data_IF_959623136805
#
_entry.id   IF_959623136805
#
_cell.length_a   1.000
_cell.length_b   1.000
_cell.length_c   1.000
_cell.angle_alpha   90.00
_cell.angle_beta   90.00
_cell.angle_gamma   90.00
#
_symmetry.space_group_name_H-M   'P 1'
#
loop_
_entity.id
_entity.type
_entity.pdbx_description
1 polymer ?
#
# COMPACT_ATOMS: atom_id res chain seq x y z
N UNK A 1 6.16 -6.18 -8.74
CA UNK A 1 5.51 -4.94 -7.54
C UNK A 1 5.83 -5.88 -6.39
N UNK A 2 6.52 -5.72 -5.54
CA UNK A 2 6.41 -6.57 -4.69
C UNK A 2 5.61 -6.14 -3.41
N UNK A 3 4.64 -6.49 -2.94
CA UNK A 3 3.10 -5.97 -2.19
C UNK A 3 3.83 -6.34 -0.29
N UNK A 4 3.02 -5.17 0.48
CA UNK A 4 3.58 -5.73 1.75
C UNK A 4 2.80 -5.84 2.83
N UNK A 5 2.36 -6.55 4.02
CA UNK A 5 1.35 -6.47 4.85
C UNK A 5 1.62 -4.92 5.35
N UNK A 6 0.90 -4.72 5.84
CA UNK A 6 0.11 -3.05 6.58
C UNK A 6 0.46 -2.15 5.07
N UNK A 7 0.76 -2.43 3.46
CA UNK A 7 0.70 -1.44 2.64
C UNK A 7 -0.22 -1.27 2.17
N UNK A 8 -0.84 0.46 2.31
CA UNK A 8 -2.14 1.43 1.61
C UNK A 8 -1.79 0.79 -0.14
N UNK A 9 -2.77 0.66 -0.29
CA UNK A 9 -3.27 -0.03 -1.75
C UNK A 9 -4.40 1.08 -2.39
N UNK A 10 -4.94 1.05 -3.50
CA UNK A 10 -5.96 1.21 -3.95
C UNK A 10 -6.38 -0.15 -5.06
N UNK A 11 -7.80 -0.71 -4.83
CA UNK A 11 -8.32 -1.32 -6.06
C UNK A 11 -8.82 -1.10 -6.76
N UNK A 12 -8.80 -1.28 -7.84
CA UNK A 12 -9.18 -1.24 -9.07
C UNK A 12 -10.12 -2.14 -9.86
N UNK A 13 -11.48 -1.73 -10.03
CA UNK A 13 -12.20 -2.31 -10.48
C UNK A 13 -12.59 -1.84 -11.41
N UNK A 14 -13.74 -2.41 -11.84
CA UNK A 14 -14.35 -1.80 -13.49
C UNK A 14 -14.91 -0.56 -13.68
N UNK A 15 -15.90 -0.39 -12.73
CA UNK A 15 -16.13 0.70 -12.09
C UNK A 15 -16.22 1.40 -11.68
N UNK A 16 -15.23 0.73 -10.27
CA UNK A 16 -15.19 1.87 -9.04
C UNK A 16 -13.66 1.61 -8.54
N UNK A 17 -13.07 2.40 -7.79
CA UNK A 17 -12.15 2.42 -6.56
C UNK A 17 -11.74 2.66 -5.60
N UNK A 18 -11.36 1.59 -4.59
CA UNK A 18 -11.40 1.52 -3.21
C UNK A 18 -10.13 1.74 -2.64
N UNK A 19 -9.70 2.76 -1.42
CA UNK A 19 -8.20 2.72 -0.54
C UNK A 19 -9.03 1.51 -0.15
N UNK A 20 -7.62 0.65 0.61
CA UNK A 20 -7.55 -0.27 1.27
C UNK A 20 -6.14 -0.35 2.25
N UNK A 21 -6.35 -1.73 2.87
CA UNK A 21 -5.04 -2.06 3.39
C UNK A 21 -4.85 -3.71 3.51
N UNK A 22 -3.23 -3.72 3.17
CA UNK A 22 -2.77 -5.47 3.30
C UNK A 22 -3.26 -5.76 4.77
N UNK A 23 -3.94 -6.79 4.81
CA UNK A 23 -3.79 -7.87 6.29
C UNK A 23 -2.64 -8.16 6.03
N UNK A 24 -3.14 -9.03 5.44
CA UNK A 24 -2.06 -10.46 5.13
C UNK A 24 -2.04 -11.00 3.85
N UNK A 25 -0.93 -11.41 3.37
CA UNK A 25 -0.85 -11.94 1.97
C UNK A 25 -0.85 -13.46 1.99
N UNK A 26 -0.97 -14.09 0.79
CA UNK A 26 -1.96 -15.43 0.72
C UNK A 26 -1.32 -16.03 -0.80
N UNK A 27 -0.15 -16.18 -1.24
CA UNK A 27 0.40 -16.85 -2.77
C UNK A 27 0.12 -15.54 -3.36
N UNK A 28 -0.68 -15.54 -4.41
CA UNK A 28 -0.39 -14.52 -5.36
C UNK A 28 -1.61 -13.47 -5.35
N UNK A 29 -2.17 -13.53 -3.98
CA UNK A 29 -3.71 -12.69 -3.46
C UNK A 29 -3.23 -11.84 -2.04
N UNK A 30 -3.92 -10.91 -1.58
CA UNK A 30 -4.15 -10.88 -0.23
C UNK A 30 -5.35 -10.49 0.56
N UNK A 31 -5.93 -10.16 1.32
CA UNK A 31 -6.39 -9.90 2.26
C UNK A 31 -6.94 -8.63 2.45
N UNK A 32 -7.60 -7.91 1.97
CA UNK A 32 -7.18 -6.24 2.34
C UNK A 32 -8.43 -6.08 2.86
N UNK A 33 -9.09 -4.97 4.08
CA UNK A 33 -9.45 -4.11 4.34
C UNK A 33 -9.64 -3.16 3.59
N UNK A 34 -11.12 -2.93 3.21
CA UNK A 34 -11.36 -1.62 2.15
C UNK A 34 -12.38 -0.53 2.83
N UNK A 35 -11.90 0.85 2.37
CA UNK A 35 -12.13 2.07 3.71
C UNK A 35 -13.84 1.67 3.82
N UNK A 36 -14.74 1.25 3.03
CA UNK A 36 -16.10 0.99 3.08
C UNK A 36 -16.78 -0.31 3.58
N UNK A 37 -15.28 -1.30 4.73
CA UNK A 37 -15.95 -2.40 4.78
C UNK A 37 -15.15 -3.35 6.02
N UNK A 38 -16.27 -3.90 6.83
CA UNK A 38 -15.86 -4.06 7.97
C UNK A 38 -14.84 -5.22 7.99
N UNK A 39 -14.81 -5.92 6.63
CA UNK A 39 -14.13 -7.61 6.60
C UNK A 39 -13.14 -7.59 5.69
N UNK A 40 -11.94 -7.56 5.97
CA UNK A 40 -11.22 -8.01 4.87
C UNK A 40 -11.41 -9.07 3.86
N UNK A 41 -11.79 -8.61 2.06
CA UNK A 41 -11.70 -9.10 1.01
C UNK A 41 -10.44 -9.75 0.63
N UNK A 42 -10.53 -10.93 0.45
CA UNK A 42 -9.45 -11.83 -0.31
C UNK A 42 -9.56 -11.20 -2.01
N UNK A 43 -8.18 -10.35 -2.38
CA UNK A 43 -7.92 -9.73 -3.82
C UNK A 43 -6.83 -10.23 -4.30
N UNK A 44 -6.93 -10.16 -5.64
CA UNK A 44 -5.98 -10.64 -6.41
C UNK A 44 -4.91 -9.22 -6.68
N UNK A 45 -3.90 -9.45 -6.70
CA UNK A 45 -2.82 -8.65 -7.26
C UNK A 45 -3.02 -7.96 -8.55
N UNK A 46 -3.05 -8.12 -9.44
CA UNK A 46 -3.47 -7.78 -10.79
C UNK A 46 -4.59 -6.13 -10.85
N UNK A 47 -5.64 -6.45 -9.40
CA UNK A 47 -6.53 -5.29 -9.07
C UNK A 47 -5.70 -4.19 -8.29
N UNK A 48 -4.63 -4.80 -7.66
CA UNK A 48 -3.85 -3.79 -6.55
C UNK A 48 -2.94 -3.09 -7.13
N UNK A 49 -3.00 -1.57 -6.81
CA UNK A 49 -2.14 -0.35 -7.02
C UNK A 49 -1.56 -0.08 -5.81
N UNK A 50 -0.21 -0.01 -5.79
CA UNK A 50 0.44 0.31 -4.70
C UNK A 50 0.21 2.12 -4.28
N UNK A 51 0.05 2.03 -2.99
CA UNK A 51 -0.14 3.98 -2.71
C UNK A 51 1.41 4.26 -2.37
N UNK A 52 2.09 4.34 -2.98
CA UNK A 52 4.12 4.51 -2.63
C UNK A 52 3.65 6.27 -2.23
N UNK A 53 4.53 6.69 -1.53
CA UNK A 53 4.27 8.16 -0.87
C UNK A 53 6.17 8.42 -1.05
N UNK A 54 6.28 8.43 -2.76
CA UNK A 54 7.79 8.89 -3.05
C UNK A 54 8.00 10.14 -3.19
N UNK A 55 6.78 11.43 -3.05
CA UNK A 55 7.43 12.64 -2.73
C UNK A 55 7.82 13.03 -1.23
N UNK A 56 6.58 12.16 0.05
CA UNK A 56 7.46 12.34 1.21
C UNK A 56 8.54 11.29 1.55
N UNK A 57 8.98 10.73 1.03
CA UNK A 57 10.56 9.57 0.43
C UNK A 57 11.50 10.35 0.51
N UNK A 58 11.47 11.56 -0.16
CA UNK A 58 12.20 12.20 -0.93
C UNK A 58 12.60 13.85 0.00
N UNK A 59 11.65 14.04 0.05
CA UNK A 59 11.52 15.31 1.42
C UNK A 59 12.34 14.77 2.40
N UNK A 60 11.77 13.49 3.14
CA UNK A 60 12.55 13.01 4.09
C UNK A 60 13.98 12.80 3.98
N UNK A 61 14.53 12.53 2.88
CA UNK A 61 15.56 12.28 2.33
C UNK A 61 16.17 13.49 2.34
N UNK A 62 15.78 14.75 1.72
CA UNK A 62 16.45 15.92 1.89
C UNK A 62 16.13 16.67 3.17
N UNK A 63 15.45 16.49 4.12
CA UNK A 63 15.34 16.72 5.48
C UNK A 63 16.23 15.94 6.44
N UNK A 64 16.67 14.95 5.60
CA UNK A 64 18.05 14.05 7.03
C UNK A 64 19.45 14.54 5.79
N UNK A 65 19.95 15.99 5.94
CA UNK A 65 21.23 16.39 5.51
C UNK A 65 22.08 15.39 7.51
N UNK A 66 22.79 14.68 6.81
CA UNK A 66 23.99 13.93 7.84
C UNK A 66 24.55 14.90 8.92
N UNK A 67 23.75 14.67 10.51
CA UNK A 67 24.52 14.75 11.72
C UNK A 67 24.96 13.78 12.11
N UNK A 68 26.11 13.32 11.54
CA UNK A 68 27.33 12.71 12.10
C UNK A 68 28.03 14.04 12.01
N UNK A 69 28.37 14.78 13.22
CA UNK A 69 29.72 15.00 13.86
C UNK A 69 30.08 14.38 14.50
N UNK A 70 31.16 14.26 13.51
CA UNK A 70 31.95 13.54 14.45
C UNK A 70 32.79 14.18 15.92
#
# INVERSE_FOLDING_TARGET
>A
MNFKEGQLVIYVGFDDMMIGKIKRITGNKAFVYYHEGDTAALTDFSLLRPITNEYCIEELIKKSPHTVQS
#
